data_IF_820203329611
#
_entry.id   IF_820203329611
#
_cell.length_a   1.000
_cell.length_b   1.000
_cell.length_c   1.000
_cell.angle_alpha   90.00
_cell.angle_beta   90.00
_cell.angle_gamma   90.00
#
_symmetry.space_group_name_H-M   'P 1'
#
loop_
_entity.id
_entity.type
_entity.pdbx_description
1 polymer ?
#
# COMPACT_ATOMS: atom_id res chain seq x y z
N UNK A 1 -31.32 -0.69 5.02
CA UNK A 1 -31.28 0.86 3.84
C UNK A 1 -31.07 -0.17 2.96
N UNK A 2 -31.57 0.20 1.56
CA UNK A 2 -30.97 -0.67 0.06
C UNK A 2 -29.54 0.04 0.08
N UNK A 3 -28.92 -1.32 -0.46
CA UNK A 3 -27.46 -1.01 -0.85
C UNK A 3 -27.78 -0.80 -2.63
N UNK A 4 -27.53 0.87 -2.69
CA UNK A 4 -27.64 1.08 -3.65
C UNK A 4 -26.35 0.80 -4.54
N UNK A 5 -26.92 -0.94 -5.48
CA UNK A 5 -25.87 -1.30 -6.21
C UNK A 5 -25.22 -0.18 -7.53
N UNK A 6 -24.06 0.11 -7.45
CA UNK A 6 -23.49 0.80 -8.69
C UNK A 6 -23.28 0.59 -9.76
N UNK A 7 -24.43 0.97 -10.70
CA UNK A 7 -24.36 0.82 -12.34
C UNK A 7 -23.26 1.11 -12.56
N UNK A 8 -22.73 0.23 -12.72
CA UNK A 8 -21.10 -0.04 -13.18
C UNK A 8 -20.76 0.17 -14.70
N UNK A 9 -21.82 -0.53 -15.57
CA UNK A 9 -21.77 -0.93 -16.43
C UNK A 9 -22.21 0.84 -17.49
N UNK A 10 -22.98 1.47 -16.76
CA UNK A 10 -23.72 2.91 -17.09
C UNK A 10 -22.29 3.33 -17.02
N UNK A 11 -21.29 3.96 -15.43
CA UNK A 11 -20.51 4.76 -15.20
C UNK A 11 -19.58 4.37 -16.30
N UNK A 12 -19.01 3.03 -16.52
CA UNK A 12 -18.05 2.87 -17.38
C UNK A 12 -18.33 3.23 -19.31
N UNK A 13 -19.62 3.02 -19.71
CA UNK A 13 -20.09 3.49 -20.73
C UNK A 13 -19.60 4.86 -20.61
N UNK A 14 -19.55 6.00 -19.89
CA UNK A 14 -19.35 7.25 -19.93
C UNK A 14 -18.04 7.75 -19.69
N UNK A 15 -17.11 6.91 -19.03
CA UNK A 15 -15.85 7.09 -18.73
C UNK A 15 -15.10 6.33 -19.50
N UNK A 16 -14.86 5.40 -20.45
CA UNK A 16 -14.35 4.46 -21.31
C UNK A 16 -12.96 4.81 -21.20
N UNK A 17 -12.34 3.56 -20.19
CA UNK A 17 -10.90 3.60 -20.01
C UNK A 17 -10.45 3.21 -21.73
N UNK A 18 -9.33 3.80 -22.28
CA UNK A 18 -9.00 2.92 -23.39
C UNK A 18 -8.84 1.63 -24.15
N UNK A 19 -8.90 1.12 -25.12
CA UNK A 19 -8.80 -0.39 -25.42
C UNK A 19 -8.11 -0.93 -25.06
N UNK A 20 -8.37 -2.61 -24.91
CA UNK A 20 -7.85 -3.50 -25.14
C UNK A 20 -6.41 -4.56 -24.88
N UNK A 21 -5.07 -4.25 -23.46
CA UNK A 21 -4.19 -5.25 -23.60
C UNK A 21 -4.60 -4.76 -21.90
N UNK A 22 -5.45 -4.69 -20.86
CA UNK A 22 -6.20 -5.11 -19.57
C UNK A 22 -6.88 -3.80 -19.42
N UNK A 23 -8.26 -4.16 -18.89
CA UNK A 23 -9.57 -2.94 -18.11
C UNK A 23 -8.91 -3.24 -16.93
N UNK A 24 -9.02 -2.80 -15.79
CA UNK A 24 -9.30 -2.64 -14.37
C UNK A 24 -10.99 -3.08 -14.15
N UNK A 25 -11.02 -3.88 -13.27
CA UNK A 25 -12.36 -4.47 -12.87
C UNK A 25 -12.94 -2.80 -11.54
N UNK A 26 -13.83 -2.44 -11.98
CA UNK A 26 -14.45 -1.22 -10.73
C UNK A 26 -14.66 -2.00 -9.43
N UNK A 27 -14.88 -3.20 -9.35
CA UNK A 27 -15.35 -3.07 -8.12
C UNK A 27 -14.20 -4.83 -8.00
N UNK A 28 -12.73 -4.37 -7.53
CA UNK A 28 -11.86 -5.97 -7.12
C UNK A 28 -12.81 -6.92 -5.99
N UNK A 29 -12.31 -8.12 -6.20
CA UNK A 29 -12.80 -9.33 -5.66
C UNK A 29 -12.02 -9.67 -4.82
N UNK A 30 -12.43 -9.94 -3.88
CA UNK A 30 -11.50 -11.17 -2.48
C UNK A 30 -12.22 -12.24 -2.01
N UNK A 31 -11.64 -12.88 -1.79
CA UNK A 31 -11.79 -14.15 -0.48
C UNK A 31 -11.07 -13.95 0.43
N UNK A 32 -11.67 -13.84 1.92
CA UNK A 32 -10.49 -13.96 3.30
C UNK A 32 -10.86 -15.50 3.98
N UNK A 33 -11.56 -16.15 3.47
CA UNK A 33 -11.57 -17.36 4.09
C UNK A 33 -10.61 -18.53 4.20
N UNK A 34 -10.11 -19.01 5.20
CA UNK A 34 -8.80 -19.58 4.75
C UNK A 34 -7.63 -19.41 5.37
N UNK A 35 -7.76 -17.68 5.35
CA UNK A 35 -6.27 -16.90 5.58
C UNK A 35 -6.02 -16.89 6.89
N UNK A 36 -4.76 -17.82 7.36
CA UNK A 36 -4.31 -18.29 8.39
C UNK A 36 -3.84 -16.63 9.66
N UNK A 37 -5.11 -16.14 10.28
CA UNK A 37 -5.16 -15.56 10.86
C UNK A 37 -4.25 -15.29 12.45
N UNK A 38 -4.76 -16.37 13.18
CA UNK A 38 -4.23 -16.79 13.91
C UNK A 38 -2.89 -16.62 14.71
N UNK A 39 -2.16 -16.19 13.77
CA UNK A 39 -0.68 -16.04 13.72
C UNK A 39 -0.38 -14.68 13.98
N UNK A 40 -1.74 -13.72 14.13
CA UNK A 40 -1.78 -12.32 14.29
C UNK A 40 -1.72 -12.12 15.96
N UNK A 41 -0.48 -11.45 16.65
CA UNK A 41 -1.05 -11.71 17.85
C UNK A 41 -1.02 -10.05 18.47
N UNK A 42 -2.53 -10.18 19.11
CA UNK A 42 -2.63 -8.36 19.64
C UNK A 42 -2.14 -8.68 21.01
N UNK A 43 -1.79 -6.99 20.96
CA UNK A 43 -0.51 -6.59 21.94
C UNK A 43 -0.67 -4.96 22.58
N UNK A 44 -0.24 -4.65 23.33
CA UNK A 44 -0.94 -2.87 23.82
C UNK A 44 -0.37 -1.92 22.41
N UNK A 45 -0.63 -0.67 21.97
CA UNK A 45 -0.43 0.02 21.01
C UNK A 45 0.80 -0.13 21.65
N UNK A 46 1.59 0.67 22.89
CA UNK A 46 2.91 0.69 23.18
C UNK A 46 4.04 -0.33 22.42
N UNK A 47 3.28 -1.25 23.04
CA UNK A 47 3.95 -2.74 22.74
C UNK A 47 4.25 -2.56 21.30
N UNK A 48 3.29 -2.72 20.24
CA UNK A 48 3.65 -3.16 18.94
C UNK A 48 4.33 -1.43 18.17
N UNK A 49 4.18 0.03 18.84
CA UNK A 49 4.75 0.79 18.76
C UNK A 49 6.48 0.74 18.87
N UNK A 50 6.90 0.36 20.17
CA UNK A 50 8.39 -0.16 20.41
C UNK A 50 9.29 -1.07 19.69
N UNK A 51 8.53 -1.98 19.02
CA UNK A 51 8.48 -2.95 18.37
C UNK A 51 9.16 -2.57 16.73
N UNK A 52 8.25 -1.90 16.99
CA UNK A 52 8.24 -1.04 15.77
C UNK A 52 9.41 -0.22 15.13
N UNK A 53 9.61 0.56 16.21
CA UNK A 53 10.44 1.45 16.32
C UNK A 53 11.97 0.87 16.19
N UNK A 54 11.86 -0.12 17.11
CA UNK A 54 13.34 -1.22 16.96
C UNK A 54 13.83 -1.98 15.54
N UNK A 55 12.79 -1.96 14.76
CA UNK A 55 13.05 -2.14 13.43
C UNK A 55 12.37 -0.97 12.42
N UNK A 56 12.64 0.31 12.84
CA UNK A 56 12.28 1.22 11.64
C UNK A 56 13.66 1.28 10.22
N UNK A 57 14.70 0.90 10.93
CA UNK A 57 16.05 0.68 9.95
C UNK A 57 15.45 -0.36 9.07
N UNK A 58 15.43 -1.81 9.35
CA UNK A 58 15.01 -2.53 8.59
C UNK A 58 13.69 -2.43 7.40
N UNK A 59 12.60 -1.86 8.20
CA UNK A 59 11.37 -1.17 7.29
C UNK A 59 11.30 -0.22 6.47
N UNK A 60 12.56 0.50 6.48
CA UNK A 60 13.03 1.38 5.54
C UNK A 60 13.85 0.81 4.67
N UNK A 61 14.49 -0.06 4.82
CA UNK A 61 15.76 -0.77 4.23
C UNK A 61 14.53 -1.28 3.54
N UNK A 62 13.79 -2.27 3.28
CA UNK A 62 12.53 -3.09 2.77
C UNK A 62 12.15 -2.17 1.78
N UNK A 63 11.66 -1.52 2.13
CA UNK A 63 10.96 -0.54 1.29
C UNK A 63 11.89 0.45 0.45
N UNK A 64 13.05 0.51 0.70
CA UNK A 64 14.08 1.03 -0.67
C UNK A 64 14.10 -0.23 -1.57
N UNK A 65 14.35 -1.18 -1.31
CA UNK A 65 14.38 -2.54 -2.39
C UNK A 65 13.44 -2.61 -3.18
N UNK A 66 11.74 -2.77 -2.79
CA UNK A 66 10.77 -2.37 -2.97
C UNK A 66 10.50 -1.70 -4.64
N UNK A 67 11.14 -0.64 -3.92
CA UNK A 67 11.42 0.45 -5.45
C UNK A 67 12.97 0.80 -6.27
N UNK A 68 13.48 -0.75 -5.62
CA UNK A 68 14.58 -0.69 -7.05
C UNK A 68 15.69 -0.10 -6.73
N UNK A 69 15.74 0.67 -5.11
CA UNK A 69 16.88 1.51 -4.59
C UNK A 69 17.69 0.22 -3.86
N UNK A 70 18.79 -0.09 -4.27
CA UNK A 70 19.99 -0.99 -4.06
C UNK A 70 20.69 -0.71 -2.55
N UNK A 71 20.20 -0.15 -1.70
CA UNK A 71 21.34 0.03 -0.33
C UNK A 71 21.38 -1.29 0.08
N UNK A 72 22.53 -1.38 1.14
CA UNK A 72 22.39 -2.08 2.34
C UNK A 72 21.61 -1.84 3.54
N UNK A 73 21.74 -2.40 3.96
CA UNK A 73 20.86 -2.21 5.39
C UNK A 73 22.19 -0.76 6.22
N UNK A 74 23.66 -1.28 6.38
CA UNK A 74 24.30 0.02 7.12
C UNK A 74 23.82 1.19 6.22
N UNK A 75 24.23 1.46 5.05
CA UNK A 75 23.87 2.59 4.46
C UNK A 75 22.84 3.20 3.96
N UNK A 76 21.64 2.31 4.88
CA UNK A 76 20.24 2.70 5.24
C UNK A 76 20.60 3.98 7.15
N UNK A 77 21.50 3.26 7.04
CA UNK A 77 21.49 3.93 8.65
C UNK A 77 22.12 4.93 8.27
N UNK A 78 23.34 5.08 7.40
CA UNK A 78 24.38 6.11 7.32
C UNK A 78 23.27 7.33 6.43
N UNK A 79 22.36 6.89 5.30
CA UNK A 79 21.68 7.80 5.15
C UNK A 79 20.41 8.45 5.89
N UNK A 80 19.78 7.86 6.35
CA UNK A 80 18.97 8.05 8.15
C UNK A 80 19.51 9.01 9.13
N UNK A 81 20.85 8.99 9.14
CA UNK A 81 21.73 9.50 9.71
C UNK A 81 22.44 11.12 9.70
N UNK A 82 21.70 10.96 8.07
CA UNK A 82 22.30 12.16 7.51
C UNK A 82 23.10 12.25 6.26
N UNK A 83 24.37 10.96 6.35
CA UNK A 83 25.32 10.88 5.77
C UNK A 83 25.10 10.82 4.27
N UNK A 84 25.84 11.15 3.26
CA UNK A 84 25.59 11.03 1.82
C UNK A 84 26.72 9.69 1.61
N UNK A 85 25.89 8.56 0.75
CA UNK A 85 26.86 7.52 0.87
C UNK A 85 27.05 7.01 -1.16
N UNK A 86 28.81 7.07 -0.82
CA UNK A 86 29.46 7.00 -2.39
C UNK A 86 28.68 6.13 -3.21
N UNK A 87 28.35 6.17 -4.85
CA UNK A 87 27.52 5.16 -5.43
C UNK A 87 26.17 5.64 -5.77
N UNK A 88 25.28 5.88 -4.62
CA UNK A 88 24.10 6.52 -4.84
C UNK A 88 24.06 7.97 -5.14
N UNK A 89 22.87 8.04 -6.31
CA UNK A 89 21.85 9.62 -6.33
C UNK A 89 21.57 10.02 -5.33
N UNK A 90 21.79 11.48 -5.50
CA UNK A 90 20.87 12.46 -4.31
C UNK A 90 19.08 12.43 -4.49
N UNK A 91 18.69 11.28 -5.47
CA UNK A 91 17.61 11.24 -5.72
C UNK A 91 16.85 10.23 -4.65
N UNK A 92 17.84 8.91 -4.73
CA UNK A 92 17.89 7.96 -3.94
C UNK A 92 17.82 7.92 -2.48
N UNK A 93 18.79 8.93 -2.02
CA UNK A 93 19.15 9.44 -0.55
C UNK A 93 17.40 10.24 0.10
N UNK A 94 16.95 11.03 -0.91
CA UNK A 94 15.77 12.14 -0.62
C UNK A 94 14.95 10.90 -0.56
N UNK A 95 14.86 9.85 -1.28
CA UNK A 95 13.63 8.49 -1.52
C UNK A 95 13.47 8.14 0.17
N UNK A 96 14.98 7.47 0.57
CA UNK A 96 15.01 7.09 1.97
C UNK A 96 14.32 8.12 3.38
N UNK A 97 14.96 8.94 3.01
CA UNK A 97 15.01 10.04 4.11
C UNK A 97 13.19 10.41 4.14
N UNK A 98 12.08 10.54 2.94
CA UNK A 98 10.82 10.24 2.78
C UNK A 98 10.37 8.94 3.55
N UNK A 99 10.54 8.02 3.23
CA UNK A 99 9.77 7.03 3.99
C UNK A 99 10.53 6.99 5.61
N UNK A 100 11.75 8.00 5.62
CA UNK A 100 11.62 7.69 7.33
C UNK A 100 10.72 8.85 8.14
N UNK A 101 10.47 9.66 7.03
CA UNK A 101 9.83 10.24 7.62
C UNK A 101 8.11 10.34 7.48
N UNK A 102 7.80 9.69 6.79
CA UNK A 102 6.69 8.69 6.53
C UNK A 102 6.39 7.71 7.92
N UNK A 103 7.70 7.05 8.08
CA UNK A 103 7.40 5.98 9.57
C UNK A 103 7.06 6.95 10.80
N UNK A 104 7.86 7.90 10.56
CA UNK A 104 7.97 8.73 11.84
C UNK A 104 6.48 9.49 11.81
N UNK A 105 5.61 10.11 11.25
CA UNK A 105 4.33 10.22 10.82
C UNK A 105 3.44 9.54 11.15
N UNK A 106 3.58 8.24 10.40
CA UNK A 106 2.73 7.00 11.31
C UNK A 106 3.08 6.49 12.83
N UNK A 107 3.72 6.68 13.12
CA UNK A 107 4.22 6.26 14.55
C UNK A 107 3.65 7.26 15.81
N UNK A 108 4.13 8.87 15.25
CA UNK A 108 2.93 9.53 15.66
C UNK A 108 1.12 9.51 15.77
N UNK A 109 0.85 9.01 14.81
CA UNK A 109 -0.57 9.16 14.63
C UNK A 109 -1.12 8.39 15.35
N UNK A 110 -0.20 7.01 15.08
CA UNK A 110 -0.79 5.40 15.59
C UNK A 110 -0.76 5.66 17.17
N UNK A 111 0.11 6.91 18.03
CA UNK A 111 -0.39 7.39 19.36
C UNK A 111 -1.66 8.07 19.54
N UNK A 112 -2.56 8.62 18.70
CA UNK A 112 -3.41 9.58 18.66
C UNK A 112 -4.91 8.77 19.17
N UNK A 113 -4.73 7.73 18.59
CA UNK A 113 -6.13 6.76 18.91
C UNK A 113 -6.14 5.68 17.24
N UNK A 114 -7.18 4.74 17.30
CA UNK A 114 -7.43 3.83 16.65
C UNK A 114 -7.41 4.63 14.97
N UNK A 115 -7.06 3.68 13.86
CA UNK A 115 -6.57 4.00 12.37
C UNK A 115 -8.24 3.35 11.59
N UNK A 116 -8.60 3.85 10.74
CA UNK A 116 -9.60 2.78 10.08
C UNK A 116 -9.10 3.41 8.29
N UNK A 117 -8.74 2.68 7.91
CA UNK A 117 -8.11 2.91 6.46
C UNK A 117 -9.46 4.02 5.47
N UNK A 118 -8.66 4.73 4.74
CA UNK A 118 -9.35 5.68 4.35
C UNK A 118 -8.45 7.01 3.70
N UNK A 119 -9.62 8.03 2.88
CA UNK A 119 -8.47 8.85 2.46
C UNK A 119 -7.74 9.66 2.66
N UNK A 120 -8.04 10.51 4.33
CA UNK A 120 -7.29 11.23 4.55
C UNK A 120 -5.99 10.54 5.48
N UNK A 121 -6.07 9.56 6.03
CA UNK A 121 -4.69 8.95 5.92
C UNK A 121 -3.85 8.66 5.22
N UNK A 122 -4.12 8.06 4.16
CA UNK A 122 -3.67 7.85 2.90
C UNK A 122 -3.09 8.99 2.03
N UNK A 123 -3.74 10.25 2.04
CA UNK A 123 -3.09 11.34 0.87
C UNK A 123 -1.73 11.71 2.47
N UNK A 124 -2.64 11.81 3.67
CA UNK A 124 -1.31 12.50 4.44
C UNK A 124 -0.09 11.65 4.49
N UNK A 125 -0.16 10.06 4.14
CA UNK A 125 1.19 9.17 4.18
C UNK A 125 1.58 9.41 2.72
N UNK A 126 1.03 9.73 2.13
CA UNK A 126 1.16 9.77 0.33
C UNK A 126 2.09 10.98 0.25
N UNK A 127 1.75 12.04 1.07
CA UNK A 127 2.57 13.33 0.41
C UNK A 127 4.20 13.41 1.21
N UNK A 128 4.62 12.29 2.19
CA UNK A 128 5.83 11.70 2.51
C UNK A 128 6.49 10.85 1.13
N UNK A 129 5.25 9.79 0.78
CA UNK A 129 5.68 9.10 -0.10
C UNK A 129 6.46 9.53 -1.31
N UNK A 130 5.53 10.68 -1.92
CA UNK A 130 5.82 11.21 -3.08
C UNK A 130 6.57 12.45 -3.31
N UNK A 131 6.98 13.03 -2.13
CA UNK A 131 7.99 14.61 -2.04
C UNK A 131 8.86 14.38 -3.17
N UNK A 132 9.81 12.94 -3.32
CA UNK A 132 10.77 12.98 -4.12
C UNK A 132 10.77 12.95 -5.46
N UNK A 133 9.32 12.97 -5.74
CA UNK A 133 8.75 12.27 -7.06
C UNK A 133 8.92 14.00 -7.92
N UNK A 134 8.45 14.86 -7.05
CA UNK A 134 8.33 16.15 -7.56
C UNK A 134 6.38 16.37 -8.58
N UNK A 135 5.88 15.10 -7.56
CA UNK A 135 4.68 15.39 -8.12
C UNK A 135 3.55 16.69 -7.91
N UNK A 136 3.04 17.02 -8.67
CA UNK A 136 1.92 18.55 -8.47
C UNK A 136 0.81 18.26 -7.28
N UNK A 137 0.80 17.06 -6.79
CA UNK A 137 -0.57 17.09 -5.82
C UNK A 137 -0.36 15.49 -5.24
N UNK A 138 -0.65 15.23 -4.11
CA UNK A 138 -0.76 14.26 -2.92
C UNK A 138 -2.02 13.61 -2.58
N UNK A 139 -3.09 14.29 -3.68
CA UNK A 139 -4.46 13.85 -3.58
C UNK A 139 -4.55 13.01 -4.62
N UNK A 140 -5.60 12.81 -4.78
CA UNK A 140 -6.26 11.08 -5.59
C UNK A 140 -6.05 11.83 -6.83
N UNK A 141 -5.70 10.82 -7.58
CA UNK A 141 -6.35 11.13 -9.18
C UNK A 141 -7.40 12.06 -9.37
N UNK A 142 -8.70 11.85 -8.94
CA UNK A 142 -9.93 12.55 -9.20
C UNK A 142 -10.33 13.50 -8.54
N UNK A 143 -9.32 14.21 -7.81
CA UNK A 143 -9.18 15.46 -7.07
C UNK A 143 -8.42 16.20 -8.25
N UNK A 144 -7.77 15.90 -9.23
CA UNK A 144 -6.72 16.79 -10.69
C UNK A 144 -7.28 16.99 -11.50
N UNK A 145 -7.75 18.09 -11.82
CA UNK A 145 -8.05 18.39 -12.59
C UNK A 145 -7.91 18.63 -14.27
N UNK A 146 -6.51 17.74 -14.35
CA UNK A 146 -5.38 18.01 -15.13
C UNK A 146 -5.44 16.71 -16.44
N UNK A 147 -5.59 15.28 -15.34
CA UNK A 147 -5.01 14.02 -15.62
C UNK A 147 -6.21 13.53 -15.40
N UNK A 148 -6.93 12.82 -16.40
CA UNK A 148 -8.16 11.99 -16.21
C UNK A 148 -8.03 10.21 -16.54
N UNK A 149 -6.63 10.23 -17.29
CA UNK A 149 -6.92 9.00 -18.01
C UNK A 149 -6.07 8.14 -16.71
N UNK A 150 -6.38 7.14 -16.69
CA UNK A 150 -6.02 5.85 -15.65
C UNK A 150 -4.28 5.75 -15.91
N UNK A 151 -3.43 5.82 -14.63
CA UNK A 151 -2.25 5.75 -15.29
C UNK A 151 -2.22 3.79 -15.56
N UNK A 152 -0.78 3.82 -16.37
CA UNK A 152 -0.65 2.26 -16.96
C UNK A 152 0.53 1.66 -16.20
N UNK A 153 0.28 1.06 -15.61
CA UNK A 153 1.31 -0.16 -14.94
C UNK A 153 1.83 -1.16 -15.42
N UNK A 154 3.30 -1.57 -16.02
CA UNK A 154 3.64 -2.61 -16.23
C UNK A 154 3.46 -3.80 -15.87
N UNK A 155 3.02 -4.93 -16.68
CA UNK A 155 3.01 -6.40 -15.81
C UNK A 155 4.07 -6.94 -16.10
N UNK A 156 4.95 -7.02 -16.91
CA UNK A 156 6.24 -7.63 -17.93
C UNK A 156 5.30 -8.16 -19.10
N UNK A 157 6.86 -8.69 -19.97
CA UNK A 157 6.62 -9.26 -21.38
C UNK A 157 5.97 -8.14 -22.12
N UNK A 158 5.79 -7.04 -22.12
CA UNK A 158 5.09 -5.91 -23.00
C UNK A 158 3.47 -5.65 -22.09
N UNK A 159 2.64 -6.50 -21.08
CA UNK A 159 1.70 -6.64 -20.88
C UNK A 159 1.42 -5.04 -19.87
N UNK A 160 0.41 -4.36 -20.37
CA UNK A 160 0.14 -3.02 -19.64
C UNK A 160 -1.39 -3.26 -18.67
N UNK A 161 -1.64 -3.07 -17.66
CA UNK A 161 -2.57 -2.78 -16.73
C UNK A 161 -2.90 -0.80 -16.89
N UNK A 162 -4.18 -0.87 -17.18
CA UNK A 162 -4.83 0.62 -17.20
C UNK A 162 -5.88 0.62 -16.28
N UNK A 163 -5.40 1.38 -15.49
CA UNK A 163 -6.27 1.42 -13.94
C UNK A 163 -7.68 2.33 -14.42
N UNK A 164 -8.71 2.72 -13.79
CA UNK A 164 -9.82 3.44 -14.06
C UNK A 164 -9.52 5.00 -14.80
N UNK A 165 -10.21 5.23 -15.50
CA UNK A 165 -10.22 6.52 -15.50
C UNK A 165 -10.79 7.62 -14.16
N UNK A 166 -9.81 8.85 -13.82
CA UNK A 166 -9.50 9.47 -12.57
C UNK A 166 -10.87 10.06 -12.07
N UNK A 167 -11.95 10.38 -13.68
CA UNK A 167 -13.57 10.81 -12.55
C UNK A 167 -14.39 9.62 -12.10
N UNK A 168 -13.89 8.54 -12.27
CA UNK A 168 -14.30 6.89 -10.90
C UNK A 168 -13.67 7.03 -9.84
N UNK A 169 -12.71 7.56 -9.65
CA UNK A 169 -11.72 7.25 -8.20
C UNK A 169 -12.72 6.88 -7.09
N UNK A 170 -13.17 8.32 -6.69
CA UNK A 170 -14.45 8.65 -5.65
C UNK A 170 -15.49 7.14 -5.28
N UNK A 171 -16.32 7.06 -6.57
CA UNK A 171 -17.31 5.75 -6.95
C UNK A 171 -16.19 4.33 -6.34
N UNK A 172 -15.60 4.41 -6.84
CA UNK A 172 -14.43 3.17 -6.97
C UNK A 172 -14.01 2.80 -5.43
N UNK A 173 -13.41 3.87 -4.73
CA UNK A 173 -12.93 4.09 -3.75
C UNK A 173 -14.22 4.21 -2.30
N UNK A 174 -15.57 4.77 -2.77
CA UNK A 174 -16.32 4.41 -1.92
C UNK A 174 -17.18 3.21 -1.60
N UNK A 175 -16.99 2.28 -2.79
CA UNK A 175 -17.28 1.09 -3.20
C UNK A 175 -16.61 0.13 -2.73
N UNK A 176 -15.60 0.07 -2.64
CA UNK A 176 -14.30 -0.80 -1.89
C UNK A 176 -14.41 -0.50 -0.53
N UNK A 177 -14.25 0.87 -0.47
CA UNK A 177 -13.82 1.26 1.49
C UNK A 177 -14.63 1.16 2.11
N UNK A 178 -16.04 0.36 1.76
CA UNK A 178 -17.63 0.18 2.21
C UNK A 178 -17.38 -1.47 2.69
N UNK A 179 -16.94 -1.63 1.39
CA UNK A 179 -16.80 -3.64 1.81
C UNK A 179 -15.38 -3.97 2.86
N UNK A 180 -14.21 -2.86 2.55
CA UNK A 180 -13.42 -3.14 3.52
C UNK A 180 -13.38 -2.89 4.95
N UNK A 181 -14.11 -1.64 5.56
CA UNK A 181 -15.03 -0.97 6.77
C UNK A 181 -15.85 -2.64 7.52
N UNK A 182 -16.26 -2.86 6.33
CA UNK A 182 -17.14 -4.40 6.98
C UNK A 182 -15.99 -5.78 7.05
N UNK A 183 -15.03 -5.66 7.26
CA UNK A 183 -14.13 -6.92 7.16
C UNK A 183 -13.89 -6.22 8.63
N UNK A 184 -14.55 -7.46 10.03
CA UNK A 184 -14.18 -7.47 11.23
C UNK A 184 -12.61 -7.37 11.66
N UNK A 185 -11.66 -8.19 11.88
CA UNK A 185 -10.47 -8.39 12.15
C UNK A 185 -9.32 -7.42 11.08
N UNK A 186 -9.00 -6.16 11.88
CA UNK A 186 -7.72 -5.17 11.90
C UNK A 186 -6.60 -5.68 10.23
N UNK A 187 -6.57 -6.51 10.84
CA UNK A 187 -5.20 -6.87 10.41
C UNK A 187 -5.80 -7.44 8.65
N UNK A 188 -6.81 -8.58 8.34
CA UNK A 188 -7.16 -8.16 7.47
C UNK A 188 -7.87 -7.17 6.60
N UNK A 189 -8.60 -6.31 7.17
CA UNK A 189 -8.94 -4.98 6.73
C UNK A 189 -7.84 -4.26 6.45
N UNK A 190 -6.65 -4.18 7.52
CA UNK A 190 -5.65 -3.34 6.84
C UNK A 190 -4.67 -3.81 5.37
N UNK A 191 -5.27 -5.22 5.44
CA UNK A 191 -4.05 -6.08 4.20
C UNK A 191 -5.28 -5.99 2.81
N UNK A 192 -6.20 -5.61 3.23
CA UNK A 192 -6.88 -5.36 1.84
C UNK A 192 -7.12 -4.06 1.17
N UNK A 193 -7.17 -3.51 2.70
CA UNK A 193 -6.66 -2.12 1.67
C UNK A 193 -5.52 -1.90 1.07
N UNK A 194 -4.45 -2.62 1.73
CA UNK A 194 -2.74 -2.23 0.91
C UNK A 194 -3.17 -3.17 -0.13
N UNK A 195 -3.99 -4.32 -0.66
CA UNK A 195 -4.30 -4.50 -2.32
C UNK A 195 -4.78 -4.03 -3.17
N UNK A 196 -6.01 -3.50 -2.33
CA UNK A 196 -7.36 -2.57 -3.26
C UNK A 196 -6.50 -0.89 -3.70
N UNK A 197 -5.75 -0.45 -2.81
CA UNK A 197 -5.00 0.66 -3.00
C UNK A 197 -3.97 0.70 -4.05
N UNK A 198 -3.30 -0.74 -3.75
CA UNK A 198 -2.32 -1.45 -4.88
C UNK A 198 -3.11 -1.72 -6.42
N UNK A 199 -4.59 -2.02 -6.33
CA UNK A 199 -4.91 -2.47 -7.51
C UNK A 199 -5.48 -1.09 -8.63
N UNK A 200 -6.41 -0.14 -7.50
CA UNK A 200 -7.23 1.23 -7.99
C UNK A 200 -5.92 1.98 -8.44
N UNK A 201 -4.95 2.24 -8.23
CA UNK A 201 -3.49 3.06 -8.54
C UNK A 201 -4.29 4.21 -7.88
N UNK A 202 -4.48 4.70 -7.00
CA UNK A 202 -5.55 6.30 -6.31
C UNK A 202 -4.58 7.53 -6.98
N UNK A 203 -3.02 7.29 -7.13
CA UNK A 203 -1.98 7.75 -7.41
C UNK A 203 -1.37 8.02 -8.80
N UNK A 204 -1.20 8.95 -8.82
CA UNK A 204 0.00 9.23 -10.18
C UNK A 204 0.92 7.61 -9.89
N UNK A 205 1.37 7.62 -8.77
CA UNK A 205 2.25 6.78 -8.17
C UNK A 205 2.46 6.96 -6.98
N UNK A 206 3.26 5.62 -6.31
CA UNK A 206 3.34 5.70 -4.80
C UNK A 206 2.14 4.73 -4.54
N UNK A 207 1.74 3.65 -5.05
CA UNK A 207 0.24 3.46 -4.50
C UNK A 207 0.57 2.35 -4.07
N UNK A 208 1.23 1.04 -4.22
CA UNK A 208 1.99 0.43 -3.61
C UNK A 208 2.53 0.46 -2.24
N UNK A 209 3.33 1.43 -1.87
CA UNK A 209 4.04 2.22 -0.95
C UNK A 209 2.77 2.69 0.00
N UNK A 210 2.15 3.57 -0.29
CA UNK A 210 0.96 4.23 0.49
C UNK A 210 0.27 3.13 1.29
N UNK A 211 -0.54 2.10 0.08
CA UNK A 211 -1.26 0.78 0.87
C UNK A 211 -0.70 0.16 1.49
N UNK A 212 0.73 0.07 1.60
CA UNK A 212 1.06 -0.67 2.88
C UNK A 212 1.41 0.03 4.33
N UNK A 213 1.72 1.34 3.76
CA UNK A 213 1.87 2.35 5.33
C UNK A 213 0.43 2.56 5.67
N UNK A 214 -0.68 2.87 5.44
CA UNK A 214 -2.09 2.64 5.86
C UNK A 214 -2.28 1.32 6.09
N UNK A 215 -2.14 0.45 6.02
CA UNK A 215 -2.16 -1.25 6.59
C UNK A 215 -1.36 -0.73 7.31
N UNK A 216 0.00 -0.18 7.72
CA UNK A 216 0.42 -0.47 8.51
C UNK A 216 0.37 0.37 10.00
N UNK A 217 -0.37 1.68 9.77
CA UNK A 217 -1.07 2.78 10.21
C UNK A 217 -2.39 1.93 11.42
N UNK A 218 -3.08 1.15 10.55
CA UNK A 218 -4.06 0.20 11.10
C UNK A 218 -4.03 -0.77 12.29
N UNK A 219 -2.88 -1.51 11.21
CA UNK A 219 -2.39 -2.25 12.42
C UNK A 219 -1.88 -2.29 13.60
N UNK A 220 -1.67 -1.34 13.70
CA UNK A 220 -0.41 -0.72 14.89
C UNK A 220 -0.91 0.38 15.62
N UNK A 221 -2.12 0.76 15.04
CA UNK A 221 -2.99 1.87 15.95
C UNK A 221 -3.94 0.72 16.93
N UNK A 222 -4.56 -0.79 16.13
CA UNK A 222 -5.26 -1.68 16.72
C UNK A 222 -4.12 -2.69 17.59
N UNK A 223 -3.14 -2.43 17.60
CA UNK A 223 -2.05 -3.18 18.66
C UNK A 223 -1.74 -4.33 18.38
N UNK A 224 -1.99 -4.55 16.68
CA UNK A 224 -1.18 -5.45 16.37
C UNK A 224 0.69 -5.06 15.60
N UNK A 225 1.42 -6.30 15.40
CA UNK A 225 2.86 -5.87 14.83
C UNK A 225 2.80 -5.31 13.22
N UNK A 226 3.39 -4.54 12.68
CA UNK A 226 3.49 -4.03 11.27
C UNK A 226 3.74 -5.30 10.49
N UNK A 227 3.52 -5.23 9.47
CA UNK A 227 3.95 -5.73 8.61
C UNK A 227 4.93 -5.62 7.57
N UNK A 228 6.15 -6.11 7.07
CA UNK A 228 7.24 -6.00 6.55
C UNK A 228 7.27 -6.76 5.71
N UNK A 229 7.34 -6.07 3.91
CA UNK A 229 8.06 -6.88 2.83
C UNK A 229 8.86 -7.43 2.77
N UNK A 230 9.92 -8.11 3.09
CA UNK A 230 11.37 -8.59 2.62
C UNK A 230 11.99 -8.15 1.23
N UNK A 231 13.40 -7.54 1.59
CA UNK A 231 13.94 -7.40 0.40
C UNK A 231 13.88 -9.05 -0.49
N UNK A 232 13.65 -10.25 -0.23
CA UNK A 232 14.56 -11.04 -0.04
C UNK A 232 12.93 -11.51 -0.95
N UNK A 233 12.00 -10.97 -0.51
CA UNK A 233 10.50 -11.79 -1.35
C UNK A 233 9.93 -10.82 -2.43
N UNK A 234 10.60 -9.82 -2.65
CA UNK A 234 10.70 -8.21 -3.50
C UNK A 234 9.98 -9.60 -4.92
N UNK A 235 10.60 -9.94 -5.46
CA UNK A 235 9.81 -10.86 -6.33
C UNK A 235 8.31 -11.63 -6.37
N UNK A 236 8.21 -12.62 -4.95
CA UNK A 236 7.24 -12.71 -4.87
C UNK A 236 5.90 -11.95 -4.27
N UNK A 237 6.18 -11.17 -3.94
CA UNK A 237 5.19 -9.69 -3.79
C UNK A 237 4.84 -8.95 -4.74
N UNK A 238 6.05 -8.96 -6.00
CA UNK A 238 5.35 -8.56 -7.60
C UNK A 238 4.93 -9.26 -7.90
N UNK A 239 4.87 -10.58 -8.22
CA UNK A 239 4.21 -11.62 -9.12
C UNK A 239 2.23 -11.63 -8.34
N UNK A 240 1.91 -11.78 -6.91
CA UNK A 240 1.12 -11.50 -6.25
C UNK A 240 0.16 -10.42 -6.52
N UNK A 241 1.01 -9.17 -7.06
CA UNK A 241 0.48 -7.50 -7.44
C UNK A 241 0.04 -8.14 -8.88
N UNK A 242 0.73 -8.26 -9.55
CA UNK A 242 0.57 -8.24 -10.92
C UNK A 242 -0.14 -9.44 -11.19
N UNK A 243 -0.62 -10.15 -10.72
CA UNK A 243 -1.74 -11.50 -10.89
C UNK A 243 -2.91 -10.76 -10.26
N UNK A 244 -2.86 -9.98 -9.00
CA UNK A 244 -4.07 -9.12 -8.97
C UNK A 244 -4.83 -8.15 -10.09
N UNK A 245 -3.71 -7.46 -10.29
CA UNK A 245 -4.10 -6.71 -11.52
C UNK A 245 -4.66 -6.91 -12.87
N UNK A 246 -4.02 -8.39 -12.93
CA UNK A 246 -4.72 -9.18 -14.52
C UNK A 246 -5.92 -9.68 -14.08
N UNK A 247 -6.30 -9.88 -12.77
CA UNK A 247 -7.57 -11.00 -12.99
C UNK A 247 -8.65 -10.15 -11.88
N UNK A 248 -8.41 -8.97 -10.95
CA UNK A 248 -9.37 -8.06 -10.25
C UNK A 248 -9.19 -9.04 -9.12
N UNK A 249 -8.91 -10.41 -8.85
CA UNK A 249 -8.65 -10.75 -7.80
C UNK A 249 -7.66 -10.56 -6.52
N UNK A 250 -7.89 -10.18 -5.47
CA UNK A 250 -7.09 -9.47 -4.28
C UNK A 250 -6.40 -10.41 -3.10
N UNK A 251 -7.40 -11.77 -3.64
CA UNK A 251 -7.24 -13.08 -2.45
C UNK A 251 -5.81 -13.25 -2.49
N UNK A 252 -4.82 -13.55 -3.29
CA UNK A 252 -3.45 -14.02 -3.45
C UNK A 252 -2.52 -12.90 -2.64
N UNK A 253 -2.95 -11.64 -2.73
CA UNK A 253 -2.07 -10.51 -2.56
C UNK A 253 -2.10 -9.95 -1.04
N UNK A 254 -3.84 -10.30 -0.83
CA UNK A 254 -3.95 -10.25 0.66
C UNK A 254 -3.24 -11.19 1.72
N UNK A 255 -3.46 -12.78 1.69
CA UNK A 255 -3.17 -13.90 1.68
C UNK A 255 -1.09 -13.46 1.70
N UNK A 256 -0.97 -13.52 0.89
CA UNK A 256 0.28 -13.04 1.05
C UNK A 256 0.84 -12.17 1.96
N UNK A 257 0.75 -10.51 2.15
CA UNK A 257 0.80 -10.11 3.45
C UNK A 257 0.70 -10.52 4.66
N UNK A 258 -0.62 -11.27 4.93
CA UNK A 258 -1.09 -11.68 5.90
C UNK A 258 -0.40 -13.13 6.52
N UNK A 259 0.50 -13.72 5.69
CA UNK A 259 1.47 -14.75 5.55
C UNK A 259 2.81 -14.15 6.13
N UNK A 260 2.91 -13.22 5.96
CA UNK A 260 4.29 -12.58 6.66
C UNK A 260 4.48 -12.28 7.90
N UNK A 261 2.98 -12.60 8.95
CA UNK A 261 2.67 -12.45 10.32
C UNK A 261 3.87 -13.43 10.57
N UNK A 262 5.01 -13.40 11.56
CA UNK A 262 5.84 -14.12 12.26
C UNK A 262 4.78 -15.15 13.04
N UNK A 263 5.13 -16.67 13.06
CA UNK A 263 4.35 -17.42 13.83
C UNK A 263 4.61 -17.98 14.76
N UNK A 264 3.87 -18.20 15.28
CA UNK A 264 3.83 -18.59 17.40
C UNK A 264 5.24 -18.60 18.09
N UNK A 265 5.97 -19.18 17.15
CA UNK A 265 7.64 -19.37 17.59
C UNK A 265 8.25 -18.25 16.80
N UNK A 266 8.40 -16.69 17.33
CA UNK A 266 8.95 -15.82 16.69
C UNK A 266 10.46 -15.76 16.29
N UNK A 267 10.33 -16.18 14.50
CA UNK A 267 11.36 -15.88 13.73
C UNK A 267 11.09 -15.63 12.10
N UNK A 268 10.23 -14.61 12.23
CA UNK A 268 10.13 -13.90 10.87
C UNK A 268 11.22 -13.67 10.09
N UNK A 269 11.37 -13.72 8.50
CA UNK A 269 12.91 -13.62 7.91
C UNK A 269 13.41 -12.03 8.32
N UNK A 270 15.00 -12.75 8.28
CA UNK A 270 15.93 -11.48 8.63
C UNK A 270 15.93 -10.37 7.60
#
# INVERSE_FOLDING_TARGET
MSESTVDWDALLARFPSAPADVIAVPEPSWDLDGIDIERATQRTVPEVVARFRDRQTGAVFNDAWLEGISYTEPEIVEVMGGTHVPGHTEGEEFQVRDMQRAVGFLIDRVQTGEIEPGQQISDDLHLFISAHLGLKSTAFRGDQRAQYEGPLVALGRGERFRALDARLTHGVFDAGLRRILAIEHPVLRGATWAAFAAYEQFYLDGNKRTGRYVMNAVLLSHGFDAILVPAALKADYEDVVVAALRSGDLTDHVAFLVGLYPGAAGVGPI
#
